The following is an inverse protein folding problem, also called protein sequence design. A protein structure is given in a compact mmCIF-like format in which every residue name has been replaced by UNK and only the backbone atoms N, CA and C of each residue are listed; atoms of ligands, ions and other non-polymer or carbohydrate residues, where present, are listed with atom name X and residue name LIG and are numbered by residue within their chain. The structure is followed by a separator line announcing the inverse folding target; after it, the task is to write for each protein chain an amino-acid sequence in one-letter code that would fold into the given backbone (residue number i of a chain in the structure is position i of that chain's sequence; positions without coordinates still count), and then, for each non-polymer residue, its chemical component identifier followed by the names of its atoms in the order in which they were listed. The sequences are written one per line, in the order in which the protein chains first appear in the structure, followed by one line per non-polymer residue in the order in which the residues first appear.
data_IF_760996811206
#
_entry.id   IF_760996811206
#
_cell.length_a   1.000
_cell.length_b   1.000
_cell.length_c   1.000
_cell.angle_alpha   90.00
_cell.angle_beta   90.00
_cell.angle_gamma   90.00
#
_symmetry.space_group_name_H-M   'P 1'
#
loop_
_entity.id
_entity.type
_entity.pdbx_description
1 polymer ?
#
# COMPACT_ATOMS: atom_id res chain seq x y z
N UNK A 1 12.47 -13.35 5.37
CA UNK A 1 12.21 -12.71 6.03
C UNK A 1 11.43 -11.78 5.67
N UNK A 2 10.00 -11.46 6.43
CA UNK A 2 8.95 -10.36 5.81
C UNK A 2 9.09 -9.44 6.46
N UNK A 3 9.83 -8.48 5.34
CA UNK A 3 10.17 -7.07 5.83
C UNK A 3 8.26 -6.53 5.80
N UNK A 4 8.38 -5.90 7.12
CA UNK A 4 6.72 -5.41 7.24
C UNK A 4 6.64 -4.36 6.36
N UNK A 5 5.80 -3.62 5.89
CA UNK A 5 5.29 -2.44 5.03
C UNK A 5 5.45 -1.46 5.66
N UNK A 6 6.22 -0.32 5.69
CA UNK A 6 6.77 1.07 6.62
C UNK A 6 5.69 1.89 6.37
N UNK A 7 5.21 3.20 6.87
CA UNK A 7 4.08 3.79 6.76
C UNK A 7 4.48 4.50 5.47
N UNK A 8 5.82 4.44 5.00
CA UNK A 8 6.48 5.47 3.80
C UNK A 8 6.05 4.43 2.58
N UNK A 9 6.05 3.24 2.84
CA UNK A 9 6.03 2.36 1.59
C UNK A 9 4.50 2.23 1.62
N UNK A 10 3.97 2.26 1.96
CA UNK A 10 2.23 2.80 2.14
C UNK A 10 2.03 3.95 1.86
N UNK A 11 2.67 4.91 2.14
CA UNK A 11 2.38 6.12 0.97
C UNK A 11 2.42 6.26 -0.72
N UNK A 12 3.52 5.50 -0.64
CA UNK A 12 4.20 5.33 -2.06
C UNK A 12 3.32 4.66 -2.76
N UNK A 13 2.84 3.15 -2.10
CA UNK A 13 1.52 2.67 -2.68
C UNK A 13 0.58 3.45 -2.77
N UNK A 14 -0.07 4.11 -2.15
CA UNK A 14 -1.15 4.76 -2.32
C UNK A 14 -0.92 5.96 -4.04
N UNK A 15 -0.07 7.12 -3.51
CA UNK A 15 0.61 7.31 -4.31
C UNK A 15 0.73 7.06 -6.17
N UNK A 16 0.90 5.93 -5.97
CA UNK A 16 1.07 5.45 -7.54
C UNK A 16 -0.25 4.70 -7.58
N UNK A 17 -1.17 4.34 -6.58
CA UNK A 17 -2.49 3.98 -7.23
C UNK A 17 -3.04 4.93 -7.38
N UNK A 18 -2.94 6.63 -6.74
CA UNK A 18 -3.66 7.63 -7.07
C UNK A 18 -3.35 8.06 -8.91
N UNK A 19 -2.00 7.68 -8.89
CA UNK A 19 -1.54 7.97 -10.22
C UNK A 19 -2.26 6.86 -11.29
N UNK A 20 -2.77 6.02 -10.77
CA UNK A 20 -3.19 4.82 -11.50
C UNK A 20 -2.09 3.54 -12.24
N UNK A 21 -1.04 4.00 -11.11
CA UNK A 21 0.36 3.26 -11.90
C UNK A 21 -0.06 1.30 -11.00
N UNK A 22 0.35 0.53 -12.28
CA UNK A 22 0.55 -0.61 -11.80
C UNK A 22 0.74 -1.17 -10.67
N UNK A 23 0.79 -2.07 -10.12
CA UNK A 23 1.08 -2.79 -8.75
C UNK A 23 2.99 -3.13 -8.98
N UNK A 24 3.33 -3.48 -10.07
CA UNK A 24 4.92 -3.65 -10.85
C UNK A 24 5.81 -2.47 -10.56
N UNK A 25 4.78 -1.41 -10.76
CA UNK A 25 5.62 0.14 -10.94
C UNK A 25 6.25 0.30 -9.85
N UNK A 26 4.68 0.68 -8.86
CA UNK A 26 4.67 0.92 -7.25
C UNK A 26 6.05 0.06 -6.80
N UNK A 27 5.96 -1.27 -6.64
CA UNK A 27 7.03 -2.09 -6.65
C UNK A 27 8.20 -1.83 -6.88
N UNK A 28 8.42 -1.25 -8.23
CA UNK A 28 9.59 -0.92 -8.46
C UNK A 28 10.22 0.54 -7.58
N UNK A 29 9.60 1.76 -7.44
CA UNK A 29 9.44 2.81 -6.65
C UNK A 29 10.54 2.36 -5.38
N UNK A 30 9.28 1.30 -4.62
CA UNK A 30 10.02 1.42 -3.09
C UNK A 30 10.49 -0.03 -2.79
N UNK A 31 10.89 -0.55 -3.88
CA UNK A 31 12.24 -1.92 -4.23
C UNK A 31 11.66 -3.02 -3.21
N UNK A 32 10.42 -3.51 -3.73
CA UNK A 32 10.02 -4.13 -2.98
C UNK A 32 9.16 -5.55 -4.39
N UNK A 33 8.81 -6.61 -3.70
CA UNK A 33 7.91 -7.61 -4.58
C UNK A 33 6.99 -7.17 -5.19
N UNK A 34 6.10 -7.52 -6.17
CA UNK A 34 4.61 -6.61 -6.52
C UNK A 34 3.84 -7.67 -6.06
N UNK A 35 4.03 -9.12 -5.29
CA UNK A 35 3.23 -10.00 -4.33
C UNK A 35 2.93 -9.55 -2.85
N UNK A 36 3.96 -8.63 -2.76
CA UNK A 36 3.84 -7.80 -1.37
C UNK A 36 2.59 -6.85 -1.62
N UNK A 37 2.71 -6.19 -2.25
CA UNK A 37 1.77 -5.13 -2.57
C UNK A 37 0.35 -5.87 -2.38
N UNK A 38 0.58 -6.83 -3.44
CA UNK A 38 -1.58 -7.14 -3.94
C UNK A 38 -1.73 -8.27 -2.99
N UNK A 39 -0.60 -8.78 -1.76
CA UNK A 39 -1.51 -9.27 -0.94
C UNK A 39 -1.95 -8.42 0.44
N UNK A 40 -0.94 -7.14 0.35
CA UNK A 40 -1.45 -6.07 1.71
C UNK A 40 -2.72 -5.53 1.01
N UNK A 41 -3.01 -4.79 -0.28
CA UNK A 41 -3.95 -4.01 -1.11
C UNK A 41 -5.30 -5.14 -0.80
N UNK A 42 -4.80 -6.73 -1.58
CA UNK A 42 -5.85 -7.63 -0.97
C UNK A 42 -6.49 -7.81 0.17
N UNK A 43 -5.29 -7.83 1.39
CA UNK A 43 -6.09 -7.85 2.70
C UNK A 43 -6.34 -7.04 3.12
N UNK A 44 -6.35 -5.59 2.91
CA UNK A 44 -7.32 -4.17 3.03
C UNK A 44 -8.31 -4.09 2.60
N UNK A 45 -8.72 -4.64 1.69
CA UNK A 45 -10.37 -4.84 0.61
C UNK A 45 -9.91 -4.41 -0.67
N UNK A 46 -9.00 -4.85 -1.34
CA UNK A 46 -8.57 -3.98 -2.65
C UNK A 46 -8.64 -2.69 -3.01
N UNK A 47 -7.97 -2.05 -4.47
CA UNK A 47 -8.05 -1.16 -5.00
C UNK A 47 -8.57 -0.10 -4.32
N UNK A 48 -10.13 -0.29 -4.13
CA UNK A 48 -11.10 0.64 -3.68
C UNK A 48 -11.03 1.18 -2.45
N UNK A 49 -10.84 -0.13 -1.65
CA UNK A 49 -10.99 0.17 0.05
C UNK A 49 -9.63 0.57 -0.09
N UNK A 50 -8.46 0.27 -0.55
CA UNK A 50 -7.28 0.38 -0.06
C UNK A 50 -6.78 2.21 -0.62
N UNK A 51 -7.46 2.87 -1.35
CA UNK A 51 -7.37 4.46 -1.17
C UNK A 51 -8.26 5.13 -0.32
N UNK A 52 -9.57 4.72 -0.25
CA UNK A 52 -10.48 5.00 1.01
C UNK A 52 -9.30 5.30 2.38
N UNK A 53 -8.58 4.14 2.43
CA UNK A 53 -7.92 3.51 3.74
C UNK A 53 -7.02 4.53 3.73
N UNK A 54 -6.08 4.72 3.19
CA UNK A 54 -5.04 5.20 2.96
C UNK A 54 -5.38 6.70 3.15
N UNK A 55 -6.27 7.47 2.56
CA UNK A 55 -6.63 9.01 3.29
C UNK A 55 -7.41 9.07 4.53
N UNK A 56 -8.08 7.70 5.75
CA UNK A 56 -8.40 7.57 6.56
C UNK A 56 -6.88 7.16 7.53
N UNK A 57 -5.77 6.53 6.45
CA UNK A 57 -4.60 6.38 7.06
C UNK A 57 -3.53 7.08 7.65
N UNK A 58 -3.38 8.41 6.63
CA UNK A 58 -3.16 9.68 7.16
C UNK A 58 -3.66 10.38 8.25
N UNK A 59 -4.80 10.07 8.67
CA UNK A 59 -5.48 10.33 9.77
C UNK A 59 -5.24 10.11 11.24
N UNK A 60 -4.20 9.20 11.18
CA UNK A 60 -4.16 8.31 12.35
C UNK A 60 -5.52 7.38 13.07
N UNK A 61 -5.18 5.97 12.61
CA UNK A 61 -5.62 4.53 12.55
C UNK A 61 -5.47 3.48 12.82
N UNK A 62 -3.98 3.12 12.51
CA UNK A 62 -3.04 1.94 12.54
C UNK A 62 -2.60 1.57 13.83
N UNK A 63 -2.73 1.32 14.46
CA UNK A 63 -2.27 1.02 15.54
C UNK A 63 -3.59 0.26 16.08
N UNK A 64 -3.25 -1.13 15.80
CA UNK A 64 -3.96 -2.90 16.53
C UNK A 64 -3.32 -3.57 15.89
N UNK A 65 -2.45 -5.00 15.98
CA UNK A 65 -2.14 -5.88 16.05
C UNK A 65 -1.25 -6.33 15.35
#
# INVERSE_FOLDING_TARGET
MRKMLTLADREEISRGLAEGLEYKEIARLIDRNPSIISRDVARHGGRAAYRARVIALLGNCWSRR
#
